data_IF_238150318672
#
_entry.id   IF_238150318672
#
_cell.length_a   1.000
_cell.length_b   1.000
_cell.length_c   1.000
_cell.angle_alpha   90.00
_cell.angle_beta   90.00
_cell.angle_gamma   90.00
#
_symmetry.space_group_name_H-M   'P 1'
#
loop_
_entity.id
_entity.type
_entity.pdbx_description
1 polymer ?
#
# COMPACT_ATOMS: atom_id res chain seq x y z
N UNK A 1 44.41 -42.47 28.09
CA UNK A 1 43.25 -43.41 28.00
C UNK A 1 42.24 -41.99 27.48
N UNK A 2 41.69 -41.88 26.45
CA UNK A 2 40.84 -40.71 26.06
C UNK A 2 39.73 -41.68 26.21
N UNK A 3 38.62 -39.94 26.48
CA UNK A 3 37.18 -40.23 26.60
C UNK A 3 36.98 -38.29 26.57
N UNK A 4 36.93 -37.83 25.27
CA UNK A 4 36.27 -36.93 24.85
C UNK A 4 34.68 -37.20 24.56
N UNK A 5 33.58 -36.67 25.69
CA UNK A 5 32.14 -36.34 25.25
C UNK A 5 31.81 -35.02 24.76
N UNK A 6 31.76 -35.47 23.31
CA UNK A 6 31.37 -34.32 22.59
C UNK A 6 29.97 -33.96 22.52
N UNK A 7 29.49 -33.02 23.14
CA UNK A 7 27.93 -32.71 23.13
C UNK A 7 27.34 -32.54 21.76
N UNK A 8 27.10 -33.30 21.24
CA UNK A 8 26.25 -33.01 19.94
C UNK A 8 25.02 -32.11 20.33
N UNK A 9 25.11 -30.99 20.32
CA UNK A 9 23.95 -30.26 20.04
C UNK A 9 23.28 -30.30 18.59
N UNK A 10 22.16 -31.14 18.67
CA UNK A 10 21.58 -31.14 17.81
C UNK A 10 20.27 -29.94 17.63
N UNK A 11 20.87 -29.16 16.59
CA UNK A 11 20.34 -28.04 16.39
C UNK A 11 18.86 -28.70 15.60
N UNK A 12 17.52 -28.87 15.96
CA UNK A 12 16.70 -29.17 15.31
C UNK A 12 16.50 -28.44 13.91
N UNK A 13 16.23 -28.50 12.94
CA UNK A 13 15.95 -27.67 11.95
C UNK A 13 14.68 -27.47 12.65
N UNK A 14 14.26 -25.96 12.74
CA UNK A 14 13.54 -25.37 12.98
C UNK A 14 12.61 -25.67 11.73
N UNK A 15 11.46 -26.20 11.55
CA UNK A 15 10.46 -25.69 10.58
C UNK A 15 10.19 -24.43 10.32
N UNK A 16 10.90 -23.73 9.75
CA UNK A 16 10.62 -22.16 9.40
C UNK A 16 9.22 -22.65 8.34
N UNK A 17 7.86 -22.34 9.09
CA UNK A 17 6.80 -22.02 8.49
C UNK A 17 7.18 -21.03 7.28
N UNK A 18 6.36 -21.83 5.98
CA UNK A 18 5.75 -20.20 5.19
C UNK A 18 5.86 -19.17 5.76
N UNK A 19 6.17 -17.90 5.14
CA UNK A 19 5.98 -16.46 5.83
C UNK A 19 4.30 -16.33 5.64
N UNK A 20 3.61 -16.50 6.31
CA UNK A 20 2.17 -15.85 5.80
C UNK A 20 2.57 -14.30 5.10
N UNK A 21 1.64 -13.88 4.09
CA UNK A 21 1.54 -12.25 4.09
C UNK A 21 1.42 -11.75 5.46
N UNK A 22 1.98 -10.17 5.59
CA UNK A 22 1.43 -9.62 6.78
C UNK A 22 -0.24 -9.68 7.11
N UNK A 23 -0.18 -9.69 7.96
CA UNK A 23 -1.81 -9.84 8.48
C UNK A 23 -2.75 -8.86 7.67
N UNK A 24 -3.49 -8.49 6.94
CA UNK A 24 -4.29 -7.71 6.14
C UNK A 24 -3.51 -6.91 4.64
N UNK A 25 -2.61 -8.06 4.41
CA UNK A 25 -2.03 -7.37 3.06
C UNK A 25 -2.65 -7.69 2.06
N UNK A 26 -3.63 -7.46 1.47
CA UNK A 26 -4.41 -6.90 -0.12
C UNK A 26 -4.35 -6.87 -1.50
N UNK A 27 -2.67 -7.22 -1.20
CA UNK A 27 -1.59 -7.77 -2.67
C UNK A 27 -1.52 -6.59 -3.49
N UNK A 28 -1.59 -5.33 -2.82
CA UNK A 28 -1.24 -3.80 -3.56
C UNK A 28 -0.08 -3.37 -2.69
N UNK A 29 1.20 -1.91 -3.11
CA UNK A 29 1.50 -0.99 -2.40
C UNK A 29 2.56 -1.91 -1.30
N UNK A 30 2.75 -3.25 -1.16
CA UNK A 30 3.74 -3.63 -0.40
C UNK A 30 5.26 -3.50 -1.10
N UNK A 31 5.54 -3.92 -2.79
CA UNK A 31 7.00 -3.46 -3.19
C UNK A 31 7.54 -2.28 -3.57
N UNK A 32 6.62 -0.99 -2.67
CA UNK A 32 7.05 0.37 -3.42
C UNK A 32 7.89 0.53 -2.10
N UNK A 33 7.88 -0.45 -0.75
CA UNK A 33 8.88 -0.17 0.08
C UNK A 33 10.15 -0.16 -0.20
N UNK A 34 11.00 0.86 0.98
CA UNK A 34 12.22 0.92 0.87
C UNK A 34 13.06 -0.98 1.07
N UNK A 35 12.56 -0.96 2.14
CA UNK A 35 12.68 -2.72 2.96
C UNK A 35 11.03 -3.50 2.60
N UNK A 36 11.15 -4.32 1.58
CA UNK A 36 9.94 -5.25 1.34
C UNK A 36 10.45 -6.29 1.87
N UNK A 37 9.32 -6.59 2.59
CA UNK A 37 9.04 -7.55 2.98
C UNK A 37 8.93 -8.95 2.44
N UNK A 38 9.80 -10.11 2.98
CA UNK A 38 9.92 -11.00 2.07
C UNK A 38 8.32 -12.01 1.75
N UNK A 39 7.32 -12.17 2.49
CA UNK A 39 6.17 -12.70 2.67
C UNK A 39 5.60 -11.55 1.45
N UNK A 40 5.92 -10.23 1.40
CA UNK A 40 4.74 -9.47 0.12
C UNK A 40 5.94 -10.13 -0.91
N UNK A 41 6.92 -9.97 -0.77
CA UNK A 41 7.63 -10.27 -2.54
C UNK A 41 7.04 -11.09 -2.44
N UNK A 42 7.00 -12.81 -1.98
CA UNK A 42 6.62 -13.78 -2.28
C UNK A 42 5.36 -13.65 -2.43
N UNK A 43 4.11 -13.20 -2.45
CA UNK A 43 3.31 -12.87 -2.78
C UNK A 43 3.08 -12.56 -4.27
N UNK A 44 3.76 -11.65 -4.12
CA UNK A 44 3.99 -10.61 -5.64
C UNK A 44 4.68 -11.43 -6.74
N UNK A 45 5.25 -12.49 -6.59
CA UNK A 45 5.68 -13.58 -7.11
C UNK A 45 5.00 -14.25 -7.60
N UNK A 46 4.07 -14.85 -6.82
CA UNK A 46 2.77 -15.95 -7.51
C UNK A 46 1.66 -14.74 -7.45
N UNK A 47 1.42 -13.88 -7.47
CA UNK A 47 0.26 -13.30 -8.06
C UNK A 47 0.40 -12.41 -9.03
N UNK A 48 1.31 -12.14 -8.98
CA UNK A 48 2.25 -10.77 -10.20
C UNK A 48 1.97 -9.47 -9.19
N UNK A 49 3.11 -8.63 -10.51
CA UNK A 49 3.51 -7.30 -9.62
C UNK A 49 2.57 -6.38 -10.93
N UNK A 50 2.16 -6.11 -10.52
CA UNK A 50 0.67 -5.47 -11.10
C UNK A 50 0.55 -3.58 -10.60
N UNK A 51 0.05 -2.61 -11.41
CA UNK A 51 -0.22 -1.59 -10.59
C UNK A 51 1.04 -0.96 -9.86
N UNK A 52 1.18 0.04 -9.08
CA UNK A 52 2.16 0.33 -8.06
C UNK A 52 3.08 -0.56 -7.83
N UNK A 53 2.78 -1.94 -7.53
CA UNK A 53 3.77 -3.15 -7.29
C UNK A 53 4.70 -3.59 -8.62
N UNK A 54 4.13 -3.35 -9.82
CA UNK A 54 5.43 -3.07 -10.63
C UNK A 54 6.39 -2.26 -10.55
N UNK A 55 6.54 -1.55 -9.87
CA UNK A 55 7.83 -0.33 -9.59
C UNK A 55 7.92 0.20 -11.03
N UNK A 56 7.01 1.09 -11.73
CA UNK A 56 6.61 1.72 -12.70
C UNK A 56 7.30 0.88 -13.96
N UNK A 57 7.48 -0.44 -14.40
CA UNK A 57 7.74 -1.41 -15.11
C UNK A 57 6.17 -1.76 -15.95
N UNK A 58 6.84 -2.61 -16.87
CA UNK A 58 6.16 -3.52 -17.80
C UNK A 58 5.63 -4.66 -16.88
N UNK A 59 4.52 -5.00 -16.57
CA UNK A 59 4.51 -5.96 -15.54
C UNK A 59 4.53 -7.55 -15.99
N UNK A 60 4.72 -7.92 -17.76
CA UNK A 60 5.13 -8.71 -18.66
C UNK A 60 6.73 -9.09 -18.12
N UNK A 61 7.15 -7.63 -18.00
CA UNK A 61 8.58 -7.45 -17.73
C UNK A 61 9.37 -7.81 -16.42
N UNK A 62 8.54 -7.87 -15.30
CA UNK A 62 8.50 -7.59 -14.34
C UNK A 62 8.46 -9.27 -14.03
N UNK A 63 7.47 -9.98 -14.32
CA UNK A 63 7.17 -11.13 -14.65
C UNK A 63 8.53 -11.79 -15.02
N UNK A 64 9.03 -11.33 -15.80
CA UNK A 64 9.97 -12.59 -16.51
C UNK A 64 11.08 -12.07 -16.03
N UNK A 65 11.98 -10.97 -15.27
CA UNK A 65 12.57 -10.83 -14.73
C UNK A 65 12.51 -11.39 -13.24
N UNK A 66 11.56 -11.58 -12.83
CA UNK A 66 11.39 -12.25 -11.47
C UNK A 66 11.87 -13.41 -11.86
N UNK A 67 10.77 -14.17 -12.68
CA UNK A 67 11.57 -15.64 -12.82
C UNK A 67 13.27 -16.15 -13.62
N UNK A 68 13.47 -15.18 -14.26
CA UNK A 68 14.58 -15.59 -14.46
C UNK A 68 15.74 -15.41 -13.10
N UNK A 69 15.66 -14.24 -12.55
CA UNK A 69 16.11 -14.09 -11.06
C UNK A 69 15.66 -15.75 -9.56
N UNK A 70 14.46 -16.24 -10.34
CA UNK A 70 14.50 -17.82 -9.50
C UNK A 70 14.68 -19.09 -10.11
N UNK A 71 15.00 -18.72 -11.45
CA UNK A 71 16.31 -19.98 -11.93
C UNK A 71 17.25 -19.30 -11.65
N UNK A 72 17.83 -18.34 -11.54
CA UNK A 72 19.28 -18.52 -10.73
C UNK A 72 19.17 -18.71 -9.32
N UNK A 73 17.92 -18.05 -8.61
CA UNK A 73 18.73 -18.26 -7.04
C UNK A 73 18.25 -19.59 -6.58
N UNK A 74 17.20 -19.95 -7.61
CA UNK A 74 16.51 -21.82 -7.14
C UNK A 74 16.81 -22.91 -7.64
N UNK A 75 17.09 -22.77 -8.79
CA UNK A 75 18.26 -23.68 -9.75
C UNK A 75 19.21 -23.69 -10.29
N UNK A 76 19.81 -22.36 -9.49
CA UNK A 76 21.26 -22.27 -10.32
C UNK A 76 21.37 -21.89 -11.59
N UNK A 77 20.58 -21.41 -12.43
CA UNK A 77 20.56 -21.46 -13.91
C UNK A 77 20.66 -19.64 -13.47
N UNK A 78 22.03 -19.42 -14.42
CA UNK A 78 22.14 -18.01 -14.88
C UNK A 78 21.83 -17.95 -16.20
N UNK A 79 21.41 -16.90 -16.01
CA UNK A 79 21.05 -16.04 -17.19
C UNK A 79 22.34 -15.75 -18.46
N UNK A 80 21.92 -16.20 -19.77
CA UNK A 80 23.08 -15.93 -20.71
C UNK A 80 22.92 -14.76 -21.21
N UNK A 81 23.50 -14.03 -21.77
CA UNK A 81 24.15 -12.55 -22.82
C UNK A 81 22.82 -12.41 -23.73
N UNK A 82 23.19 -13.37 -24.31
CA UNK A 82 21.35 -13.81 -25.36
C UNK A 82 20.51 -13.36 -24.76
N UNK A 83 19.99 -14.45 -23.70
CA UNK A 83 18.50 -13.88 -23.09
C UNK A 83 18.62 -12.55 -22.84
N UNK A 84 19.49 -12.44 -21.93
CA UNK A 84 19.69 -10.15 -21.95
C UNK A 84 19.55 -9.50 -23.28
N UNK A 85 19.89 -9.99 -24.33
CA UNK A 85 20.25 -9.81 -25.20
C UNK A 85 18.32 -9.80 -26.19
N UNK A 86 17.95 -10.88 -26.05
CA UNK A 86 16.29 -11.23 -26.05
C UNK A 86 15.14 -9.73 -24.93
N UNK A 87 16.29 -9.79 -23.92
CA UNK A 87 15.19 -8.96 -23.42
C UNK A 87 15.23 -7.00 -23.17
N UNK A 88 16.54 -7.12 -23.91
CA UNK A 88 16.78 -5.89 -24.63
C UNK A 88 15.68 -5.71 -25.93
N UNK A 89 15.49 -6.31 -26.69
CA UNK A 89 14.76 -6.64 -28.33
C UNK A 89 13.52 -6.54 -28.11
N UNK A 90 12.93 -7.16 -26.81
CA UNK A 90 11.57 -6.91 -26.50
C UNK A 90 11.03 -5.69 -25.73
N UNK A 91 11.81 -5.47 -25.05
CA UNK A 91 10.95 -4.64 -23.67
C UNK A 91 11.82 -3.04 -23.54
N UNK A 92 13.05 -2.85 -24.79
CA UNK A 92 13.69 -2.28 -24.48
C UNK A 92 14.86 -1.87 -23.76
N UNK A 93 15.24 -0.59 -22.93
CA UNK A 93 16.51 -0.24 -21.89
C UNK A 93 17.58 -0.94 -22.82
N UNK A 94 19.13 -0.88 -21.73
CA UNK A 94 20.43 -1.67 -21.89
C UNK A 94 20.04 -2.60 -20.93
N UNK A 95 21.28 -3.56 -21.15
CA UNK A 95 21.60 -5.22 -20.69
C UNK A 95 21.77 -4.79 -19.41
N UNK A 96 22.18 -3.61 -18.78
CA UNK A 96 22.88 -3.28 -17.25
C UNK A 96 20.89 -2.85 -17.10
N UNK A 97 20.28 -2.08 -17.32
CA UNK A 97 18.73 -2.16 -16.55
C UNK A 97 18.25 -3.38 -16.37
N UNK A 98 18.53 -4.11 -17.16
CA UNK A 98 17.57 -5.61 -16.91
C UNK A 98 18.12 -6.53 -16.25
N UNK A 99 20.19 -6.19 -16.19
CA UNK A 99 20.57 -7.19 -15.18
C UNK A 99 20.62 -6.82 -13.70
N UNK A 100 20.50 -5.56 -13.71
CA UNK A 100 21.09 -4.57 -12.13
C UNK A 100 19.62 -4.46 -11.53
N UNK A 101 18.72 -3.44 -12.38
CA UNK A 101 17.55 -2.91 -11.98
C UNK A 101 16.48 -4.19 -11.89
N UNK A 102 16.59 -4.94 -13.05
CA UNK A 102 15.33 -6.17 -13.37
C UNK A 102 16.14 -7.20 -12.30
N UNK A 103 16.64 -7.80 -13.23
CA UNK A 103 17.43 -9.30 -12.52
C UNK A 103 17.73 -9.29 -11.07
N UNK A 104 18.58 -8.29 -10.87
CA UNK A 104 19.62 -8.17 -9.96
C UNK A 104 18.98 -7.92 -8.78
N UNK A 105 17.72 -7.03 -8.89
CA UNK A 105 16.77 -6.71 -7.64
C UNK A 105 16.10 -7.76 -7.39
N UNK A 106 15.32 -8.55 -8.18
CA UNK A 106 14.68 -9.70 -7.64
C UNK A 106 15.20 -10.89 -7.38
N UNK A 107 16.51 -10.92 -7.50
CA UNK A 107 17.67 -11.97 -7.07
C UNK A 107 17.95 -11.22 -5.51
N UNK A 108 18.14 -10.58 -5.12
CA UNK A 108 18.52 -9.80 -3.62
C UNK A 108 17.20 -9.62 -3.25
N UNK A 109 15.65 -9.64 -3.41
CA UNK A 109 14.57 -9.93 -2.50
C UNK A 109 14.89 -11.51 -2.28
N UNK A 110 14.71 -12.35 -3.62
CA UNK A 110 14.76 -13.87 -3.12
C UNK A 110 15.82 -14.27 -2.51
N UNK A 111 16.98 -13.92 -2.10
CA UNK A 111 18.26 -14.49 -1.38
C UNK A 111 17.68 -13.82 0.51
N UNK A 112 17.56 -12.35 0.41
CA UNK A 112 16.73 -12.31 1.42
C UNK A 112 15.81 -13.11 2.56
N UNK A 113 14.74 -13.57 1.21
CA UNK A 113 13.98 -14.58 1.77
C UNK A 113 14.37 -16.10 1.78
N UNK A 114 14.63 -16.35 2.91
CA UNK A 114 15.63 -18.27 3.37
C UNK A 114 14.61 -18.51 2.65
N UNK A 115 13.25 -18.88 2.73
CA UNK A 115 12.06 -20.00 2.38
C UNK A 115 11.44 -19.67 0.98
N UNK A 116 11.90 -18.98 0.34
CA UNK A 116 11.40 -18.39 -1.03
C UNK A 116 11.25 -19.66 -2.19
N UNK A 117 12.62 -20.43 -2.28
CA UNK A 117 12.88 -21.07 -3.15
C UNK A 117 11.79 -22.50 -2.89
N UNK A 118 10.45 -22.89 -3.62
CA UNK A 118 10.17 -23.78 -3.03
C UNK A 118 10.02 -24.96 -4.12
N UNK A 119 9.53 -26.27 -4.06
CA UNK A 119 9.27 -26.65 -5.50
C UNK A 119 8.58 -26.33 -6.74
N UNK A 120 7.62 -25.46 -6.42
CA UNK A 120 6.95 -25.09 -7.40
C UNK A 120 7.17 -24.23 -8.08
N UNK A 121 7.93 -23.10 -7.36
CA UNK A 121 8.47 -21.60 -8.09
C UNK A 121 9.45 -21.96 -9.19
N UNK A 122 10.54 -23.28 -8.24
CA UNK A 122 11.16 -23.94 -8.84
C UNK A 122 11.27 -24.51 -10.67
N UNK A 123 9.98 -25.33 -10.12
CA UNK A 123 9.80 -25.53 -11.54
C UNK A 123 8.78 -24.95 -12.01
N UNK A 124 8.09 -23.92 -12.09
CA UNK A 124 7.65 -22.48 -13.18
C UNK A 124 9.01 -21.94 -13.36
N UNK A 125 9.93 -21.52 -12.76
CA UNK A 125 11.40 -20.62 -13.19
C UNK A 125 11.91 -21.43 -14.33
N UNK A 126 11.80 -23.01 -13.73
CA UNK A 126 12.88 -23.73 -15.24
C UNK A 126 12.03 -23.73 -16.40
N UNK A 127 10.53 -24.21 -15.80
CA UNK A 127 9.37 -24.21 -17.66
C UNK A 127 9.95 -23.07 -18.27
N UNK A 128 9.83 -21.70 -17.92
CA UNK A 128 9.67 -20.34 -18.64
C UNK A 128 11.20 -20.34 -19.00
N UNK A 129 12.09 -20.25 -18.64
CA UNK A 129 13.86 -20.20 -18.98
C UNK A 129 13.97 -20.43 -20.56
N UNK A 130 13.93 -21.51 -20.48
CA UNK A 130 13.77 -21.93 -22.41
C UNK A 130 13.32 -21.09 -23.30
N UNK A 131 12.21 -20.84 -23.29
CA UNK A 131 11.17 -19.74 -23.48
C UNK A 131 11.77 -17.94 -24.21
N UNK A 132 12.43 -18.09 -22.79
CA UNK A 132 12.54 -16.29 -22.47
C UNK A 132 14.41 -16.48 -23.38
N UNK A 133 14.65 -17.61 -23.28
CA UNK A 133 16.12 -17.79 -24.44
C UNK A 133 16.05 -17.71 -25.52
N UNK A 134 14.68 -18.04 -25.73
CA UNK A 134 14.32 -18.32 -27.61
C UNK A 134 13.45 -16.77 -27.59
N UNK A 135 13.41 -16.08 -26.84
CA UNK A 135 12.44 -14.51 -27.02
C UNK A 135 10.83 -14.64 -27.16
N UNK A 136 10.90 -15.81 -26.83
CA UNK A 136 9.22 -16.26 -26.81
C UNK A 136 9.13 -15.17 -25.21
N UNK A 137 8.39 -14.05 -24.98
CA UNK A 137 7.58 -13.75 -24.10
C UNK A 137 6.04 -13.93 -23.09
N UNK A 138 5.62 -14.74 -24.21
CA UNK A 138 3.77 -14.98 -24.54
C UNK A 138 3.48 -15.28 -23.13
N UNK A 139 4.18 -16.57 -22.80
CA UNK A 139 3.39 -16.38 -21.05
C UNK A 139 3.65 -15.56 -20.16
N UNK A 140 5.01 -14.26 -19.97
CA UNK A 140 4.99 -13.55 -19.65
C UNK A 140 4.25 -12.58 -19.45
N UNK A 141 3.08 -12.29 -21.00
CA UNK A 141 2.60 -11.56 -21.12
C UNK A 141 1.09 -12.36 -20.68
N UNK A 142 1.08 -13.36 -20.83
CA UNK A 142 -0.25 -13.72 -20.26
C UNK A 142 -0.54 -13.91 -18.84
N UNK A 143 0.41 -14.12 -18.15
CA UNK A 143 0.40 -13.87 -16.94
C UNK A 143 0.04 -12.76 -16.29
N UNK A 144 0.92 -11.35 -16.89
CA UNK A 144 0.46 -10.21 -16.86
C UNK A 144 -0.61 -10.10 -16.48
N UNK A 145 -1.64 -10.15 -17.70
CA UNK A 145 -2.77 -10.29 -18.28
C UNK A 145 -4.00 -10.57 -17.40
N UNK A 146 -3.50 -12.04 -16.76
CA UNK A 146 -4.34 -12.51 -15.31
C UNK A 146 -4.13 -11.95 -14.28
N UNK A 147 -2.96 -11.66 -14.22
CA UNK A 147 -2.79 -10.70 -12.73
C UNK A 147 -3.24 -9.54 -12.75
N UNK A 148 -3.17 -8.46 -13.74
CA UNK A 148 -4.07 -7.53 -13.86
C UNK A 148 -6.12 -7.67 -13.85
N UNK A 149 -5.89 -8.50 -14.36
CA UNK A 149 -7.57 -9.22 -14.38
C UNK A 149 -7.88 -9.93 -12.89
N UNK A 150 -6.60 -9.98 -11.70
CA UNK A 150 -7.09 -11.06 -10.61
C UNK A 150 -7.69 -12.68 -11.05
N UNK A 151 -7.18 -12.79 -11.63
CA UNK A 151 -7.75 -14.46 -12.15
C UNK A 151 -6.11 -15.40 -11.98
N UNK A 152 -5.30 -14.97 -11.37
CA UNK A 152 -4.56 -15.46 -11.21
C UNK A 152 -4.51 -17.02 -10.19
N UNK A 153 -3.92 -18.44 -10.71
CA UNK A 153 -4.54 -19.13 -9.93
C UNK A 153 -3.34 -19.59 -9.21
N UNK A 154 -2.37 -20.01 -8.20
CA UNK A 154 -1.77 -20.44 -7.24
C UNK A 154 -1.99 -21.83 -7.56
N UNK A 155 -0.88 -22.97 -8.06
CA UNK A 155 -1.28 -23.88 -7.75
C UNK A 155 -1.08 -24.62 -5.97
N UNK A 156 -1.87 -24.81 -5.13
CA UNK A 156 -1.77 -25.30 -3.51
C UNK A 156 -1.06 -26.23 -3.79
N UNK A 157 -0.30 -25.94 -3.37
CA UNK A 157 1.30 -27.31 -2.31
C UNK A 157 0.10 -28.23 -2.00
N UNK A 158 0.00 -29.16 -2.25
CA UNK A 158 -0.56 -30.52 -1.92
C UNK A 158 0.50 -31.05 -0.58
N UNK A 159 0.05 -30.41 0.35
CA UNK A 159 0.48 -31.33 1.74
C UNK A 159 -0.28 -30.49 3.18
N UNK A 160 -1.55 -31.26 2.83
CA UNK A 160 -2.27 -30.90 4.18
C UNK A 160 -2.24 -32.01 4.56
N UNK A 161 -1.90 -32.24 5.73
CA UNK A 161 -2.02 -33.49 6.30
C UNK A 161 -3.66 -33.79 6.65
N UNK A 162 -4.32 -34.83 6.33
CA UNK A 162 -5.56 -35.13 6.53
C UNK A 162 -6.33 -35.19 7.69
N UNK A 163 -6.83 -33.99 8.16
CA UNK A 163 -7.37 -34.30 9.88
C UNK A 163 -8.61 -35.42 9.71
N UNK A 164 -8.70 -36.65 10.34
CA UNK A 164 -9.73 -37.25 10.60
C UNK A 164 -10.15 -36.15 11.42
N UNK A 165 -11.72 -36.65 11.57
CA UNK A 165 -12.76 -36.14 12.25
C UNK A 165 -12.65 -36.33 13.69
N UNK A 166 -12.38 -35.55 14.58
CA UNK A 166 -12.29 -35.71 16.08
C UNK A 166 -13.45 -34.77 16.42
N UNK A 167 -14.85 -35.51 16.40
CA UNK A 167 -15.92 -34.97 17.24
C UNK A 167 -15.84 -34.29 18.22
N UNK A 168 -16.10 -32.58 18.58
CA UNK A 168 -15.82 -31.74 19.92
C UNK A 168 -15.29 -30.86 20.88
N UNK A 169 -14.69 -30.18 19.67
CA UNK A 169 -13.80 -29.07 19.64
C UNK A 169 -14.99 -28.07 18.89
N UNK A 170 -15.71 -27.20 19.36
CA UNK A 170 -16.12 -26.05 18.60
C UNK A 170 -15.12 -25.17 18.20
N UNK A 171 -14.64 -25.04 17.33
CA UNK A 171 -13.39 -24.02 16.41
C UNK A 171 -14.30 -23.13 16.21
N UNK A 172 -14.39 -22.00 16.74
CA UNK A 172 -15.03 -21.08 16.79
C UNK A 172 -14.49 -20.65 14.76
N UNK A 173 -14.97 -19.80 14.09
CA UNK A 173 -14.20 -19.63 13.00
C UNK A 173 -13.55 -18.08 13.21
N UNK A 174 -12.65 -18.18 12.55
CA UNK A 174 -11.51 -17.06 12.34
C UNK A 174 -12.33 -16.15 11.79
N UNK A 175 -12.78 -15.04 11.87
CA UNK A 175 -13.32 -13.96 10.82
C UNK A 175 -12.08 -13.03 10.47
N UNK A 176 -12.37 -13.61 8.89
CA UNK A 176 -11.49 -12.60 8.21
C UNK A 176 -12.21 -11.21 8.19
N UNK A 177 -12.47 -10.42 9.15
CA UNK A 177 -12.82 -9.35 8.88
C UNK A 177 -12.65 -8.18 7.80
N UNK A 178 -11.14 -8.51 7.22
CA UNK A 178 -11.07 -7.65 6.20
C UNK A 178 -11.27 -7.86 4.78
N UNK A 179 -11.89 -9.08 4.78
CA UNK A 179 -13.39 -9.57 3.49
C UNK A 179 -14.35 -8.89 3.47
N UNK A 180 -14.52 -8.56 4.78
CA UNK A 180 -16.08 -7.82 5.04
C UNK A 180 -16.07 -6.65 5.56
N UNK A 181 -14.77 -5.83 5.26
CA UNK A 181 -14.14 -4.52 5.51
C UNK A 181 -13.08 -4.25 4.41
N UNK A 182 -13.26 -4.63 3.23
CA UNK A 182 -11.84 -3.45 2.22
C UNK A 182 -11.88 -2.48 2.46
N UNK A 183 -10.38 -2.15 2.80
CA UNK A 183 -10.26 -0.65 3.15
C UNK A 183 -9.54 -0.09 1.56
N UNK A 184 -9.75 0.92 1.07
CA UNK A 184 -8.58 1.41 -0.37
C UNK A 184 -8.22 2.46 0.19
N UNK A 185 -7.28 2.89 -0.25
CA UNK A 185 -7.21 4.92 -0.67
C UNK A 185 -7.18 5.33 -1.83
N UNK A 186 -7.86 6.02 -2.00
CA UNK A 186 -7.86 6.87 -3.25
C UNK A 186 -7.72 8.35 -3.50
N UNK A 187 -7.83 9.22 -4.65
CA UNK A 187 -7.38 10.29 -4.58
C UNK A 187 -9.59 10.84 -4.41
N UNK A 188 -9.71 11.91 -3.46
CA UNK A 188 -11.05 12.71 -4.06
C UNK A 188 -10.84 13.02 -5.14
N UNK A 189 -12.36 13.19 -5.76
CA UNK A 189 -12.62 13.69 -6.99
C UNK A 189 -13.83 14.58 -6.80
N UNK A 190 -13.47 15.74 -7.46
CA UNK A 190 -14.70 16.48 -7.90
C UNK A 190 -15.40 16.69 -8.44
N UNK A 191 -16.92 17.68 -8.60
CA UNK A 191 -18.04 17.65 -8.96
C UNK A 191 -18.09 17.75 -10.34
N UNK A 192 -17.01 17.65 -11.22
CA UNK A 192 -16.13 17.61 -12.32
C UNK A 192 -15.99 15.87 -13.01
N UNK A 193 -15.45 15.05 -12.05
CA UNK A 193 -15.16 13.94 -12.03
C UNK A 193 -13.32 13.87 -12.42
N UNK A 194 -12.89 15.08 -11.84
CA UNK A 194 -11.56 15.16 -11.96
C UNK A 194 -11.20 14.95 -10.48
N UNK A 195 -9.74 14.49 -10.33
CA UNK A 195 -9.18 14.71 -9.13
C UNK A 195 -8.99 15.64 -8.49
N UNK A 196 -9.05 15.96 -7.01
CA UNK A 196 -9.19 16.83 -6.45
C UNK A 196 -8.44 17.01 -4.81
N UNK A 197 -6.97 16.73 -5.25
CA UNK A 197 -6.53 16.46 -3.79
C UNK A 197 -4.64 16.78 -4.24
N UNK A 198 -3.83 16.39 -3.19
CA UNK A 198 -2.57 16.48 -4.13
C UNK A 198 -1.67 15.27 -3.51
N UNK A 199 -1.68 14.35 -4.57
CA UNK A 199 -1.20 13.16 -4.61
C UNK A 199 0.47 12.80 -3.78
N UNK A 200 1.35 14.14 -3.84
CA UNK A 200 2.35 14.39 -3.08
C UNK A 200 2.51 15.94 -2.50
N UNK A 201 3.12 16.07 -1.80
CA UNK A 201 3.35 17.30 -0.92
C UNK A 201 3.78 18.44 -1.62
N UNK A 202 2.48 19.50 -1.55
CA UNK A 202 2.67 20.56 -2.70
C UNK A 202 3.41 21.83 -1.86
N UNK A 203 4.52 22.47 -2.30
CA UNK A 203 5.27 23.56 -1.13
C UNK A 203 4.85 24.48 -2.50
N UNK A 204 3.59 25.51 -1.79
CA UNK A 204 3.43 27.12 -2.13
C UNK A 204 4.40 28.15 -1.75
N UNK A 205 5.12 28.19 -2.33
CA UNK A 205 6.32 29.73 -2.20
C UNK A 205 6.00 30.39 -2.91
N UNK A 206 5.78 31.59 -2.57
CA UNK A 206 5.41 33.18 -2.62
C UNK A 206 5.49 33.61 -4.20
N UNK A 207 6.99 33.36 -4.83
CA UNK A 207 7.51 33.57 -5.87
C UNK A 207 6.40 32.69 -7.27
N UNK A 208 5.13 31.11 -5.61
CA UNK A 208 4.85 30.51 -7.48
C UNK A 208 3.32 31.36 -7.16
N UNK A 209 3.24 32.28 -6.84
CA UNK A 209 1.87 33.15 -7.22
C UNK A 209 2.19 34.02 -7.99
N UNK A 210 1.63 34.02 -8.90
CA UNK A 210 1.67 34.71 -10.22
C UNK A 210 1.48 36.43 -9.36
N UNK A 211 1.93 37.60 -10.34
CA UNK A 211 1.02 38.84 -9.70
C UNK A 211 0.00 39.66 -9.53
N UNK A 212 -0.76 38.82 -10.03
CA UNK A 212 -2.48 39.06 -9.89
C UNK A 212 -3.45 38.82 -8.69
N UNK A 213 -2.72 38.35 -7.41
CA UNK A 213 -3.56 37.97 -6.68
C UNK A 213 -3.16 38.53 -5.02
N UNK A 214 -2.96 39.86 -4.90
CA UNK A 214 -2.48 40.58 -4.00
C UNK A 214 -3.27 41.49 -2.85
N UNK A 215 -4.86 41.24 -3.23
CA UNK A 215 -5.72 41.56 -2.42
C UNK A 215 -6.54 40.98 -1.85
N UNK A 216 -7.07 39.89 -1.89
CA UNK A 216 -7.45 38.89 -1.23
C UNK A 216 -7.54 38.18 0.27
N UNK A 217 -6.16 38.12 0.76
CA UNK A 217 -5.63 37.09 1.47
C UNK A 217 -6.10 37.88 3.10
N UNK A 218 -7.33 38.80 3.21
CA UNK A 218 -7.33 39.28 4.52
C UNK A 218 -8.48 39.03 5.21
N UNK A 219 -9.64 38.42 4.31
CA UNK A 219 -10.98 38.19 4.94
C UNK A 219 -11.48 36.40 4.97
N UNK A 220 -11.24 35.88 4.19
CA UNK A 220 -11.80 34.31 4.28
C UNK A 220 -11.24 33.65 5.15
N UNK A 221 -10.63 33.37 5.66
CA UNK A 221 -9.29 32.79 6.84
C UNK A 221 -10.26 32.14 7.87
N UNK A 222 -11.02 33.52 8.42
CA UNK A 222 -12.12 33.05 9.92
C UNK A 222 -12.83 33.01 10.06
N UNK A 223 -13.89 32.85 8.84
CA UNK A 223 -15.61 32.54 9.05
C UNK A 223 -15.85 30.53 8.74
N UNK A 224 -16.00 30.57 10.33
CA UNK A 224 -17.06 29.10 10.47
C UNK A 224 -18.20 29.18 9.50
N UNK A 225 -18.14 28.02 9.21
CA UNK A 225 -19.40 27.70 9.01
C UNK A 225 -20.50 28.63 7.54
N UNK A 226 -21.00 27.71 7.01
CA UNK A 226 -21.62 27.83 5.66
C UNK A 226 -20.80 28.63 4.36
N UNK A 227 -20.93 27.80 3.86
CA UNK A 227 -20.88 28.00 1.82
C UNK A 227 -19.60 28.65 1.68
N UNK A 228 -18.44 28.32 1.11
CA UNK A 228 -18.33 28.51 -0.36
C UNK A 228 -17.34 29.93 -0.96
N UNK A 229 -16.16 30.24 -0.27
CA UNK A 229 -14.69 30.37 -1.30
C UNK A 229 -13.57 30.12 -1.33
N UNK A 230 -13.59 28.82 -1.95
CA UNK A 230 -12.22 27.59 -1.54
C UNK A 230 -11.84 28.66 -2.48
N UNK A 231 -10.53 29.02 -2.40
CA UNK A 231 -9.52 29.67 -3.06
C UNK A 231 -9.55 28.14 -4.41
N UNK A 232 -9.41 28.83 -5.45
CA UNK A 232 -9.37 27.70 -6.33
C UNK A 232 -8.06 26.85 -6.71
N UNK A 233 -7.55 25.88 -6.35
CA UNK A 233 -6.50 24.52 -6.58
C UNK A 233 -5.89 25.38 -7.94
N UNK A 234 -5.99 26.09 -8.65
CA UNK A 234 -5.50 26.39 -10.01
C UNK A 234 -4.86 27.74 -9.41
N UNK A 235 -5.49 28.20 -8.22
CA UNK A 235 -4.73 29.95 -8.11
C UNK A 235 -3.34 29.61 -6.93
N UNK A 236 -2.99 28.70 -6.94
CA UNK A 236 -2.08 28.21 -5.65
C UNK A 236 -1.24 27.28 -6.21
N UNK A 237 -0.61 27.26 -7.33
CA UNK A 237 0.36 26.84 -8.15
C UNK A 237 1.66 26.37 -7.11
N UNK A 238 1.82 25.16 -6.46
CA UNK A 238 2.99 25.30 -5.85
C UNK A 238 4.03 23.93 -6.60
N UNK A 239 5.64 23.84 -5.75
CA UNK A 239 6.42 22.80 -6.22
C UNK A 239 6.00 21.28 -5.76
N UNK A 240 5.37 20.66 -6.65
CA UNK A 240 5.24 19.05 -6.17
C UNK A 240 6.96 18.19 -5.65
N UNK A 241 6.76 17.98 -4.26
CA UNK A 241 7.88 17.49 -3.76
C UNK A 241 8.03 15.69 -4.28
N UNK A 242 8.76 15.33 -5.16
CA UNK A 242 9.00 14.12 -5.41
C UNK A 242 10.08 13.15 -3.94
N UNK A 243 8.78 11.96 -3.70
CA UNK A 243 9.24 11.56 -2.70
C UNK A 243 8.45 11.34 -1.27
N UNK A 244 8.21 13.13 -1.40
CA UNK A 244 6.72 12.99 -0.43
C UNK A 244 5.42 12.66 -0.54
N UNK A 245 4.80 11.58 -0.64
CA UNK A 245 4.03 11.69 -0.64
C UNK A 245 2.64 11.69 0.28
N UNK A 246 1.27 11.91 -0.43
CA UNK A 246 0.50 12.69 0.82
C UNK A 246 0.10 10.77 1.89
N UNK A 247 0.05 11.52 2.89
CA UNK A 247 -0.08 10.48 4.25
C UNK A 247 -1.33 9.56 4.08
N UNK A 248 -1.87 10.13 3.30
CA UNK A 248 -3.40 9.62 3.43
C UNK A 248 -3.21 7.67 2.22
N UNK A 249 -2.59 7.55 1.51
CA UNK A 249 -2.39 6.23 0.92
C UNK A 249 -1.89 5.22 1.30
N UNK A 250 -0.67 5.60 2.46
CA UNK A 250 -0.14 4.32 3.36
C UNK A 250 -0.42 4.75 4.85
N UNK A 251 -0.11 6.32 5.18
CA UNK A 251 0.46 6.07 6.88
C UNK A 251 -0.73 5.76 7.52
N UNK A 252 -2.51 6.64 6.17
CA UNK A 252 -3.46 6.69 7.01
C UNK A 252 -4.02 5.23 6.90
N UNK A 253 -4.15 5.12 5.96
CA UNK A 253 -4.64 3.38 5.64
C UNK A 253 -4.78 2.38 6.72
N UNK A 254 -2.84 2.51 6.71
CA UNK A 254 -2.54 1.06 8.16
C UNK A 254 -2.90 1.78 9.19
N UNK A 255 -3.30 2.88 9.76
CA UNK A 255 -3.35 3.02 10.69
C UNK A 255 -4.73 3.26 11.48
N UNK A 256 -5.75 2.58 10.33
CA UNK A 256 -7.01 2.85 9.79
C UNK A 256 -7.14 1.37 10.29
N UNK A 257 -6.49 0.55 9.24
CA UNK A 257 -6.73 -0.70 9.51
C UNK A 257 -6.40 -1.56 11.12
N UNK A 258 -5.29 -0.82 11.34
CA UNK A 258 -4.98 -1.32 12.58
C UNK A 258 -6.28 -1.10 14.14
N UNK A 259 -6.76 -0.22 13.72
CA UNK A 259 -8.20 0.52 14.81
C UNK A 259 -8.84 -0.54 14.52
N UNK A 260 -9.13 -0.65 12.79
CA UNK A 260 -10.16 -2.17 12.66
C UNK A 260 -9.93 -3.32 13.32
N UNK A 261 -8.84 -3.56 12.95
CA UNK A 261 -8.31 -5.11 13.52
C UNK A 261 -9.07 -5.66 15.10
N UNK A 262 -8.58 -3.90 15.70
CA UNK A 262 -8.37 -3.81 17.11
C UNK A 262 -9.78 -3.96 17.74
N UNK A 263 -11.06 -2.94 17.13
CA UNK A 263 -11.57 -3.10 16.74
C UNK A 263 -12.62 -4.55 16.51
N UNK A 264 -12.83 -5.28 15.89
CA UNK A 264 -13.46 -6.32 15.37
C UNK A 264 -12.78 -7.77 15.95
N UNK A 265 -11.67 -7.50 16.64
CA UNK A 265 -11.41 -8.55 17.43
C UNK A 265 -11.97 -8.85 18.54
N UNK A 266 -12.46 -7.77 19.40
CA UNK A 266 -12.95 -7.31 20.56
C UNK A 266 -14.69 -7.49 20.98
N UNK A 267 -14.89 -6.84 19.08
CA UNK A 267 -16.54 -7.19 18.77
C UNK A 267 -16.39 -7.90 17.54
N UNK A 268 -16.22 -9.59 17.56
CA UNK A 268 -16.94 -10.12 16.96
C UNK A 268 -18.08 -10.29 15.91
N UNK A 269 -18.69 -9.65 17.13
CA UNK A 269 -20.60 -9.83 16.61
C UNK A 269 -21.11 -8.06 15.65
N UNK A 270 -20.15 -7.26 16.12
CA UNK A 270 -20.00 -6.07 15.17
C UNK A 270 -19.63 -6.33 13.54
N UNK A 271 -19.36 -7.54 13.34
CA UNK A 271 -19.01 -7.76 12.24
C UNK A 271 -19.92 -7.44 11.14
N UNK A 272 -19.98 -6.58 10.01
CA UNK A 272 -20.89 -6.48 9.00
C UNK A 272 -20.82 -7.90 8.23
N UNK A 273 -22.35 -8.77 8.21
CA UNK A 273 -22.62 -9.84 7.47
C UNK A 273 -22.39 -9.58 5.80
N UNK A 274 -22.66 -8.82 5.33
CA UNK A 274 -22.07 -8.67 4.05
C UNK A 274 -21.32 -7.48 3.88
N UNK A 275 -20.18 -7.56 2.80
CA UNK A 275 -18.75 -6.51 2.37
C UNK A 275 -19.31 -5.25 2.45
N UNK A 276 -18.51 -4.39 3.22
CA UNK A 276 -18.85 -2.88 3.88
C UNK A 276 -17.84 -2.28 3.40
N UNK A 277 -17.24 -1.85 1.82
CA UNK A 277 -16.36 -1.22 1.63
C UNK A 277 -15.89 -0.06 2.09
N UNK A 278 -14.47 0.56 2.89
CA UNK A 278 -13.81 1.43 3.48
C UNK A 278 -13.36 1.97 2.18
N UNK A 279 -12.83 3.08 2.48
CA UNK A 279 -12.02 4.42 2.03
C UNK A 279 -11.50 5.23 2.19
N UNK A 280 -10.21 5.89 2.31
CA UNK A 280 -9.44 6.79 3.01
C UNK A 280 -9.59 7.72 1.45
N UNK A 281 -10.36 8.56 1.16
CA UNK A 281 -10.67 10.18 0.35
C UNK A 281 -9.44 10.58 0.83
N UNK A 282 -7.87 10.85 -0.14
CA UNK A 282 -7.27 11.80 0.19
C UNK A 282 -7.72 12.98 -0.75
N UNK A 283 -7.12 13.88 0.45
CA UNK A 283 -7.59 15.57 -0.45
C UNK A 283 -5.84 16.16 -0.11
N UNK A 284 -6.10 16.89 0.30
CA UNK A 284 -5.27 18.70 0.90
C UNK A 284 -3.75 17.72 1.39
N UNK A 285 -2.60 17.81 1.17
CA UNK A 285 -1.03 17.67 1.64
C UNK A 285 -0.54 18.56 0.84
N UNK A 286 0.03 20.12 1.61
CA UNK A 286 0.44 20.71 1.30
C UNK A 286 1.21 21.70 2.47
N UNK A 287 2.41 22.59 1.97
CA UNK A 287 3.04 23.24 2.96
C UNK A 287 3.31 24.32 2.11
N UNK A 288 2.22 25.58 2.61
CA UNK A 288 1.61 26.90 2.31
C UNK A 288 2.21 28.16 3.78
N UNK A 289 2.77 29.44 3.35
CA UNK A 289 2.85 30.28 4.31
C UNK A 289 1.48 31.23 4.64
N UNK A 290 1.28 31.71 6.10
CA UNK A 290 0.24 32.32 6.29
C UNK A 290 -0.13 33.45 5.76
N UNK A 291 0.68 34.44 5.57
CA UNK A 291 0.52 36.22 5.08
C UNK A 291 0.76 36.41 3.94
N UNK A 292 0.57 36.85 3.10
CA UNK A 292 1.15 37.43 1.77
C UNK A 292 1.84 38.67 2.10
N UNK A 293 2.00 39.55 2.89
CA UNK A 293 1.97 40.88 3.92
C UNK A 293 3.74 40.72 4.31
N UNK A 294 4.07 39.72 5.13
CA UNK A 294 4.81 39.73 5.77
C UNK A 294 6.13 38.59 5.16
N UNK A 295 7.02 38.92 5.07
CA UNK A 295 7.94 38.00 3.98
C UNK A 295 8.66 36.95 5.09
N UNK A 296 8.91 37.08 6.14
CA UNK A 296 9.26 36.07 7.24
C UNK A 296 7.59 35.21 8.29
N UNK A 297 6.78 35.40 7.39
CA UNK A 297 5.55 34.59 7.89
C UNK A 297 5.55 33.14 7.53
N UNK A 298 5.42 32.84 8.87
CA UNK A 298 5.90 31.18 9.12
C UNK A 298 4.77 30.26 7.93
N UNK A 299 5.21 28.68 7.57
CA UNK A 299 4.89 28.06 6.77
C UNK A 299 3.66 26.75 7.67
N UNK A 300 2.75 26.30 7.36
CA UNK A 300 2.06 25.53 7.65
C UNK A 300 1.84 24.65 6.91
N UNK A 301 1.98 23.34 7.62
CA UNK A 301 1.83 22.19 6.98
C UNK A 301 0.16 21.41 6.87
N UNK A 302 -0.57 21.36 5.97
CA UNK A 302 -2.18 21.33 5.73
C UNK A 302 -2.05 19.96 5.20
N UNK A 303 -3.51 19.22 6.18
CA UNK A 303 -3.60 17.85 5.45
C UNK A 303 -4.69 17.87 6.20
N UNK A 304 -5.86 17.41 4.39
CA UNK A 304 -7.14 17.06 5.07
C UNK A 304 -7.28 15.36 4.00
N UNK A 305 -8.27 14.87 4.76
CA UNK A 305 -8.74 13.38 4.32
C UNK A 305 -10.03 13.42 5.13
N UNK A 306 -10.71 12.52 4.25
CA UNK A 306 -12.27 11.67 4.68
C UNK A 306 -12.24 9.69 4.57
N UNK A 307 -12.51 9.77 5.99
CA UNK A 307 -12.34 8.33 6.05
C UNK A 307 -13.95 7.82 6.22
N UNK A 308 -14.22 6.58 5.30
CA UNK A 308 -15.63 6.57 5.21
C UNK A 308 -16.42 5.16 4.60
N UNK A 309 -17.35 5.11 4.09
CA UNK A 309 -18.36 4.13 2.76
C UNK A 309 -19.42 3.81 2.79
N UNK A 310 -19.53 3.28 1.74
CA UNK A 310 -21.62 3.88 1.55
C UNK A 310 -21.73 2.56 2.09
N UNK A 311 -22.95 2.26 2.50
CA UNK A 311 -23.60 1.44 2.31
C UNK A 311 -24.72 0.90 1.36
N UNK A 312 -24.59 0.38 0.46
CA UNK A 312 -25.02 -0.45 -0.85
C UNK A 312 -26.45 -1.43 0.37
N UNK A 313 -27.65 -0.73 -0.10
CA UNK A 313 -29.02 -1.52 -0.09
C UNK A 313 -29.16 -2.10 -1.13
N UNK A 314 -29.49 -3.38 -0.74
CA UNK A 314 -30.04 -4.59 -2.00
C UNK A 314 -31.36 -4.51 -2.28
N UNK A 315 -31.85 -3.07 -1.56
CA UNK A 315 -32.73 -2.71 -2.17
C UNK A 315 -32.97 -0.78 -2.10
N UNK A 316 -33.96 -0.58 -2.67
CA UNK A 316 -33.73 1.37 -3.14
C UNK A 316 -33.95 1.97 -1.38
N UNK A 317 -33.37 1.61 -0.71
CA UNK A 317 -33.24 2.40 0.89
C UNK A 317 -31.75 3.39 -0.07
N UNK A 318 -32.01 4.54 0.28
CA UNK A 318 -31.01 5.66 0.18
C UNK A 318 -29.86 4.91 1.15
N UNK A 319 -28.72 4.78 0.49
CA UNK A 319 -26.94 4.15 0.29
C UNK A 319 -26.63 5.76 1.91
N UNK A 320 -26.91 5.20 2.93
CA UNK A 320 -26.52 6.17 4.10
C UNK A 320 -24.94 6.20 4.38
N UNK A 321 -23.92 7.40 4.31
CA UNK A 321 -22.82 7.23 4.21
C UNK A 321 -22.47 7.40 5.16
N UNK A 322 -21.51 6.42 5.44
CA UNK A 322 -20.48 6.89 6.96
C UNK A 322 -19.56 7.54 6.53
N UNK A 323 -19.12 8.60 7.55
CA UNK A 323 -17.84 9.46 6.78
C UNK A 323 -17.62 10.00 7.64
N UNK A 324 -16.03 10.68 7.78
CA UNK A 324 -15.33 11.16 8.90
C UNK A 324 -14.80 12.14 7.94
N UNK A 325 -14.88 13.35 7.93
CA UNK A 325 -13.97 14.53 7.51
C UNK A 325 -12.64 14.58 8.96
N UNK A 326 -11.48 14.61 8.40
CA UNK A 326 -10.45 14.95 9.64
C UNK A 326 -9.58 15.80 9.10
N UNK A 327 -9.45 16.97 10.25
CA UNK A 327 -8.41 17.91 9.14
C UNK A 327 -7.95 18.64 10.20
N UNK A 328 -6.40 17.77 11.04
CA UNK A 328 -5.88 17.78 11.72
C UNK A 328 -5.12 19.46 12.36
N UNK A 329 -4.65 19.69 13.15
CA UNK A 329 -4.57 21.21 13.57
C UNK A 329 -3.39 21.89 12.80
N UNK A 330 -2.86 22.71 12.23
CA UNK A 330 -1.87 22.80 11.57
C UNK A 330 -0.53 23.36 11.87
N UNK A 331 0.67 22.52 12.09
CA UNK A 331 1.32 22.77 12.38
C UNK A 331 2.69 24.01 11.82
N UNK A 332 3.18 24.83 12.53
CA UNK A 332 3.60 25.86 11.79
C UNK A 332 5.32 26.20 12.03
N UNK A 333 5.79 26.11 11.07
CA UNK A 333 7.26 26.58 11.26
C UNK A 333 7.58 27.00 10.08
N UNK A 334 9.40 27.86 10.46
CA UNK A 334 9.58 28.44 8.62
C UNK A 334 10.08 27.72 7.68
N UNK A 335 9.94 27.77 6.26
CA UNK A 335 10.14 27.30 5.47
C UNK A 335 11.80 25.91 4.86
N UNK A 336 12.81 27.02 6.26
CA UNK A 336 13.73 26.48 6.47
C UNK A 336 13.99 25.34 6.99
N UNK A 337 12.89 25.56 8.31
CA UNK A 337 12.81 24.08 8.75
C UNK A 337 12.00 23.27 8.85
N UNK A 338 11.25 23.15 7.66
CA UNK A 338 10.20 22.14 7.03
C UNK A 338 11.04 21.37 6.06
N UNK A 339 12.07 21.91 5.51
CA UNK A 339 13.20 21.21 4.47
C UNK A 339 14.12 20.91 5.37
N UNK A 340 14.61 21.51 6.49
CA UNK A 340 15.33 20.87 7.33
C UNK A 340 15.77 18.71 7.31
N UNK A 341 16.70 18.45 6.92
CA UNK A 341 17.29 17.13 7.11
C UNK A 341 15.93 16.19 6.15
N UNK A 342 15.62 16.79 5.04
CA UNK A 342 15.28 15.85 3.55
C UNK A 342 13.52 16.35 4.64
N UNK A 343 12.94 17.47 4.93
CA UNK A 343 11.68 17.15 4.98
C UNK A 343 11.46 16.44 6.32
N UNK A 344 12.44 16.26 7.24
CA UNK A 344 12.09 15.21 8.60
C UNK A 344 11.05 15.74 9.30
N UNK A 345 10.83 16.98 9.51
CA UNK A 345 9.44 17.75 10.27
C UNK A 345 7.76 17.40 9.78
N UNK A 346 8.14 17.21 8.26
CA UNK A 346 6.90 17.03 7.44
C UNK A 346 7.13 15.48 7.52
N UNK A 347 7.90 14.38 7.82
CA UNK A 347 7.66 13.34 7.87
C UNK A 347 6.94 13.26 9.24
N UNK A 348 7.71 13.22 10.33
CA UNK A 348 6.79 13.37 11.77
C UNK A 348 5.55 14.14 11.82
N UNK A 349 5.26 14.93 11.05
CA UNK A 349 3.79 15.65 10.61
C UNK A 349 2.69 15.07 10.31
N UNK A 350 3.13 14.23 9.29
CA UNK A 350 2.13 12.76 8.08
C UNK A 350 2.24 11.46 9.08
N UNK A 351 3.30 11.42 10.38
CA UNK A 351 2.55 10.00 11.03
C UNK A 351 1.80 10.62 12.05
N UNK A 352 2.10 11.56 12.93
CA UNK A 352 0.95 12.23 13.85
C UNK A 352 -0.67 12.59 13.35
N UNK A 353 -0.47 13.30 12.04
CA UNK A 353 -1.58 13.74 11.96
C UNK A 353 -2.62 12.28 11.25
N UNK A 354 -2.16 11.75 10.68
CA UNK A 354 -2.74 9.89 10.50
C UNK A 354 -3.28 9.15 11.91
N UNK A 355 -2.46 9.06 12.95
CA UNK A 355 -2.55 8.30 13.82
C UNK A 355 -3.73 9.06 14.58
N UNK A 356 -3.84 10.70 14.80
CA UNK A 356 -4.90 11.57 15.06
C UNK A 356 -5.94 11.48 14.63
N UNK A 357 -6.18 11.25 13.03
CA UNK A 357 -7.27 11.35 11.79
C UNK A 357 -7.99 9.61 12.36
N UNK A 358 -7.23 8.80 12.87
CA UNK A 358 -7.48 7.12 12.55
C UNK A 358 -7.89 7.20 14.15
N UNK A 359 -7.23 7.91 14.99
CA UNK A 359 -7.74 7.64 16.42
C UNK A 359 -9.51 8.50 16.80
N UNK A 360 -9.92 9.29 15.53
CA UNK A 360 -10.93 10.48 15.93
C UNK A 360 -11.91 9.26 14.89
N UNK A 361 -11.97 8.14 13.95
CA UNK A 361 -12.37 7.56 12.99
C UNK A 361 -12.69 6.26 14.03
N UNK A 362 -11.76 5.55 14.77
CA UNK A 362 -11.82 4.73 16.12
C UNK A 362 -12.89 5.06 17.12
N UNK A 363 -13.27 5.94 17.33
CA UNK A 363 -13.95 6.64 17.93
C UNK A 363 -15.56 6.49 18.21
N UNK A 364 -15.60 6.29 16.28
CA UNK A 364 -17.16 6.22 15.23
C UNK A 364 -17.40 5.03 15.11
N UNK A 365 -16.49 3.86 15.58
CA UNK A 365 -16.72 2.38 14.99
C UNK A 365 -17.69 1.71 16.08
N UNK A 366 -17.67 1.82 17.08
CA UNK A 366 -18.93 1.53 17.85
C UNK A 366 -20.36 2.10 18.09
N UNK A 367 -20.53 3.60 16.83
CA UNK A 367 -21.80 3.82 16.07
C UNK A 367 -21.84 3.63 15.06
N UNK A 368 -21.17 3.18 14.14
CA UNK A 368 -21.61 2.77 12.69
C UNK A 368 -21.62 0.99 12.82
N UNK A 369 -20.83 0.60 13.17
CA UNK A 369 -21.05 -1.21 13.66
C UNK A 369 -21.04 -1.21 15.39
N UNK A 370 -22.15 -1.26 15.68
CA UNK A 370 -22.64 -1.68 16.79
C UNK A 370 -22.51 -3.27 16.85
N UNK A 371 -22.85 -3.32 18.10
CA UNK A 371 -22.86 -5.09 18.65
C UNK A 371 -24.66 -5.44 18.34
N UNK A 372 -24.22 -6.65 18.01
CA UNK A 372 -25.96 -6.89 17.39
C UNK A 372 -26.95 -7.22 18.88
N UNK A 373 -25.87 -7.73 19.96
CA UNK A 373 -26.82 -8.38 20.76
C UNK A 373 -26.92 -6.93 21.92
N UNK A 374 -26.66 -5.96 21.61
CA UNK A 374 -26.37 -4.99 22.29
C UNK A 374 -28.06 -4.34 22.12
N UNK A 375 -28.13 -4.34 20.66
CA UNK A 375 -29.57 -3.57 19.90
C UNK A 375 -31.04 -4.09 20.19
N UNK A 376 -30.88 -5.49 20.93
CA UNK A 376 -31.78 -6.45 21.05
C UNK A 376 -32.39 -5.99 22.28
N UNK A 377 -31.88 -5.09 23.29
CA UNK A 377 -32.03 -5.29 24.75
C UNK A 377 -32.70 -3.64 25.17
N UNK A 378 -33.01 -2.77 24.23
CA UNK A 378 -33.54 -1.65 24.26
C UNK A 378 -35.16 -1.31 23.49
#
# INVERSE_FOLDING_TARGET
MKKCIAAVLLALPGLAVAQDVPLGYAGHGGMTLREIDPAIYAYHYDHGFVGEDALGWDPALQFAWSRIAAAKVCAQQSPSDALIGKLVEQYGKDAVVHQINGIGFHEAQMRAAGTFCTPARVAEATAVAPAFAAGDFSTATAYAAAAIAGTVSVAATSEQPSLQSDAGAIVAPSPDWALQLPLHSSMRVGSNGLPNGDEMLRVVRRGHTGVAIGLQIATSLFARGVAVSTFGKDQLKGEKMEGLGNPGYQLQRDAVNAHLKTYFTGHPAALPVDPFPLQVLVSDWLLVYQSLADTKSPYELRYTVTIGGERSGFLKRKASPISLDCAPTPRTASLEEWEANDYALVKEAAQAYSDECASKFAERLPQWFPDKEAVASN
#
